data_IF_339893622231
#
_entry.id   IF_339893622231
#
_cell.length_a   1.000
_cell.length_b   1.000
_cell.length_c   1.000
_cell.angle_alpha   90.00
_cell.angle_beta   90.00
_cell.angle_gamma   90.00
#
_symmetry.space_group_name_H-M   'P 1'
#
loop_
_entity.id
_entity.type
_entity.pdbx_description
1 polymer ?
#
# COMPACT_ATOMS: atom_id res chain seq x y z
N UNK A 1 4.71 -6.01 -17.55
CA UNK A 1 3.16 -6.00 -17.24
C UNK A 1 2.45 -4.64 -18.07
N UNK A 2 2.92 -3.45 -17.65
CA UNK A 2 2.30 -2.31 -18.02
C UNK A 2 2.59 -2.31 -19.74
N UNK A 3 3.59 -2.53 -20.06
CA UNK A 3 4.12 -2.32 -21.44
C UNK A 3 3.18 -3.29 -22.80
N UNK A 4 3.31 -4.69 -21.69
CA UNK A 4 2.48 -5.64 -22.54
C UNK A 4 1.17 -6.26 -22.66
N UNK A 5 0.84 -6.09 -21.71
CA UNK A 5 -0.93 -6.20 -21.50
C UNK A 5 -1.46 -4.85 -21.34
N UNK A 6 -3.08 -4.77 -21.87
CA UNK A 6 -3.41 -4.20 -22.68
C UNK A 6 -5.16 -3.77 -21.47
N UNK A 7 -4.63 -4.09 -20.48
CA UNK A 7 -5.67 -3.77 -19.47
C UNK A 7 -6.26 -2.23 -19.16
N UNK A 8 -7.15 -2.11 -18.87
CA UNK A 8 -7.64 -0.17 -18.51
C UNK A 8 -7.09 0.20 -16.88
N UNK A 9 -6.91 -1.26 -15.93
CA UNK A 9 -6.76 -0.84 -14.62
C UNK A 9 -6.13 -2.11 -13.74
N UNK A 10 -5.14 -1.99 -13.39
CA UNK A 10 -4.31 -2.56 -12.54
C UNK A 10 -4.34 -2.59 -10.86
N UNK A 11 -3.56 -3.79 -10.21
CA UNK A 11 -3.84 -3.65 -8.53
C UNK A 11 -2.78 -4.63 -8.53
N UNK A 12 -1.50 -3.90 -8.30
CA UNK A 12 -0.77 -4.87 -7.40
C UNK A 12 -0.76 -5.24 -6.07
N UNK A 13 -0.69 -6.80 -5.21
CA UNK A 13 -0.73 -6.28 -4.05
C UNK A 13 0.42 -7.47 -4.14
N UNK A 14 1.08 -7.50 -2.69
CA UNK A 14 1.85 -8.31 -1.59
C UNK A 14 1.25 -9.78 -1.87
N UNK A 15 2.42 -10.75 -1.83
CA UNK A 15 1.50 -11.86 -1.84
C UNK A 15 1.13 -12.59 -0.77
N UNK A 16 1.52 -11.43 0.63
CA UNK A 16 0.57 -12.08 1.68
C UNK A 16 -0.51 -11.18 2.44
N UNK A 17 -1.12 -10.68 1.23
CA UNK A 17 -2.23 -10.42 1.51
C UNK A 17 -3.53 -11.46 0.80
N UNK A 18 -4.98 -11.25 1.80
CA UNK A 18 -6.27 -11.99 1.51
C UNK A 18 -6.93 -10.74 1.41
N UNK A 19 -8.26 -10.91 -0.14
CA UNK A 19 -9.32 -10.17 -0.73
C UNK A 19 -10.30 -11.49 -0.17
N UNK A 20 -10.62 -9.91 0.30
CA UNK A 20 -12.52 -10.45 1.25
C UNK A 20 -13.41 -10.06 0.33
N UNK A 21 -13.22 -8.67 -0.53
CA UNK A 21 -14.94 -8.62 -1.88
C UNK A 21 -13.49 -8.56 -3.13
N UNK A 22 -14.76 -8.33 -3.76
CA UNK A 22 -14.82 -7.24 -5.20
C UNK A 22 -13.99 -6.47 -5.23
N UNK A 23 -12.98 -5.91 -6.00
CA UNK A 23 -12.45 -4.61 -6.59
C UNK A 23 -13.68 -3.26 -7.19
N UNK A 24 -14.48 -3.73 -7.32
CA UNK A 24 -15.60 -2.72 -7.92
C UNK A 24 -15.29 -0.80 -8.00
N UNK A 25 -15.15 -0.90 -6.05
CA UNK A 25 -15.17 0.61 -5.86
C UNK A 25 -13.62 1.07 -6.03
N UNK A 26 -12.58 0.12 -6.13
CA UNK A 26 -11.29 0.63 -6.71
C UNK A 26 -11.33 1.39 -7.91
N UNK A 27 -12.03 0.24 -8.79
CA UNK A 27 -12.10 0.37 -10.13
C UNK A 27 -12.89 2.12 -10.94
N UNK A 28 -13.51 2.67 -9.93
CA UNK A 28 -14.09 3.74 -10.33
C UNK A 28 -13.25 4.98 -9.42
N UNK A 29 -12.56 4.62 -8.34
CA UNK A 29 -11.24 5.71 -7.80
C UNK A 29 -9.91 6.13 -8.65
N UNK A 30 -9.64 4.55 -9.43
CA UNK A 30 -8.18 4.28 -9.97
C UNK A 30 -8.47 5.55 -11.31
N UNK A 31 -9.32 5.79 -12.20
CA UNK A 31 -9.51 6.92 -12.76
C UNK A 31 -9.17 8.42 -12.72
N UNK A 32 -9.58 8.42 -11.48
CA UNK A 32 -9.21 10.10 -10.77
C UNK A 32 -7.19 9.59 -10.13
N UNK A 33 -6.95 8.94 -9.52
CA UNK A 33 -5.61 8.83 -8.91
C UNK A 33 -5.37 7.30 -9.17
N UNK A 34 -4.04 7.70 -8.44
CA UNK A 34 -3.25 6.24 -7.98
C UNK A 34 -3.42 6.10 -6.64
N UNK A 35 -3.41 5.20 -6.09
CA UNK A 35 -4.24 4.68 -4.75
C UNK A 35 -2.78 3.83 -4.46
N UNK A 36 -2.12 4.44 -3.00
CA UNK A 36 -1.48 3.50 -2.07
C UNK A 36 -1.77 3.42 -0.72
N UNK A 37 -1.43 2.17 -0.40
CA UNK A 37 -1.54 1.95 1.67
C UNK A 37 -1.07 3.38 1.95
N UNK A 38 -1.76 4.27 2.68
CA UNK A 38 -1.19 4.99 3.99
C UNK A 38 -0.97 4.30 5.17
N UNK A 39 0.30 4.28 5.43
CA UNK A 39 0.66 4.20 6.79
C UNK A 39 0.57 4.75 7.56
N UNK A 40 -0.25 4.47 8.84
CA UNK A 40 -0.79 5.80 10.29
C UNK A 40 0.67 6.34 10.41
N UNK A 41 0.33 7.52 10.59
CA UNK A 41 1.17 8.89 10.86
C UNK A 41 2.35 8.07 12.45
N UNK A 42 0.99 7.45 13.30
CA UNK A 42 2.28 7.11 14.81
C UNK A 42 2.69 5.60 14.70
N UNK A 43 2.33 4.83 13.35
CA UNK A 43 3.13 3.82 13.09
C UNK A 43 4.61 4.49 12.40
N UNK A 44 4.37 5.05 11.73
CA UNK A 44 5.61 5.64 10.55
C UNK A 44 6.24 6.25 10.78
N UNK A 45 5.93 7.25 11.78
CA UNK A 45 6.85 8.44 12.37
C UNK A 45 8.33 8.44 12.17
N UNK A 46 8.65 7.48 12.90
CA UNK A 46 10.42 7.16 12.70
C UNK A 46 11.06 7.29 11.42
N UNK A 47 10.26 6.06 9.97
CA UNK A 47 10.32 6.03 8.89
C UNK A 47 9.68 6.88 8.04
N UNK A 48 8.73 8.06 8.35
CA UNK A 48 8.99 9.02 7.71
C UNK A 48 9.88 10.11 7.55
N UNK A 49 10.18 10.09 8.88
CA UNK A 49 11.77 11.37 9.27
C UNK A 49 12.99 10.90 8.67
N UNK A 50 13.21 9.23 8.26
CA UNK A 50 14.20 9.08 7.48
C UNK A 50 14.15 9.13 6.10
N UNK A 51 12.84 8.37 5.03
CA UNK A 51 12.66 8.53 3.88
C UNK A 51 12.49 10.56 3.45
N UNK A 52 12.05 11.41 4.35
CA UNK A 52 11.81 12.89 4.31
C UNK A 52 13.62 13.35 4.44
N UNK A 53 14.43 12.83 5.44
CA UNK A 53 16.11 13.47 4.91
C UNK A 53 16.50 12.80 4.08
N UNK A 54 15.52 11.81 3.10
CA UNK A 54 16.49 10.69 2.23
C UNK A 54 16.55 11.37 0.97
N UNK A 55 15.00 12.11 1.07
CA UNK A 55 14.52 12.95 0.15
C UNK A 55 14.76 14.19 -0.15
N UNK A 56 15.28 14.70 0.91
CA UNK A 56 16.55 16.43 1.28
C UNK A 56 17.61 16.05 0.71
N UNK A 57 18.11 15.39 0.78
CA UNK A 57 19.49 14.50 0.31
C UNK A 57 19.60 14.76 -1.11
N UNK A 58 18.35 13.85 -1.73
CA UNK A 58 18.30 13.97 -3.24
C UNK A 58 17.91 15.26 -3.90
N UNK A 59 17.36 16.31 -3.73
CA UNK A 59 16.85 17.88 -3.63
C UNK A 59 16.45 18.33 -2.17
N UNK A 60 18.04 19.27 -2.12
CA UNK A 60 18.33 20.30 -1.11
C UNK A 60 17.67 21.27 -1.65
N UNK A 61 16.98 22.01 -2.65
CA UNK A 61 16.58 23.31 -2.72
C UNK A 61 15.31 23.10 -1.84
N UNK A 62 15.41 24.33 -0.93
CA UNK A 62 13.98 24.60 -0.76
C UNK A 62 13.72 24.18 1.22
N UNK A 63 12.91 24.68 1.57
CA UNK A 63 12.92 23.86 3.32
C UNK A 63 12.96 22.17 2.83
N UNK A 64 13.28 21.79 4.36
CA UNK A 64 12.88 20.62 4.71
C UNK A 64 11.44 19.70 4.31
N UNK A 65 11.33 19.15 3.85
CA UNK A 65 9.91 18.28 3.72
C UNK A 65 9.77 16.87 4.38
N UNK A 66 8.78 17.36 4.45
CA UNK A 66 7.96 16.07 5.41
C UNK A 66 7.05 15.18 4.31
N UNK A 67 7.51 13.56 4.05
CA UNK A 67 6.43 13.15 3.27
C UNK A 67 5.45 12.44 3.78
N UNK A 68 4.27 12.08 2.96
CA UNK A 68 3.82 10.80 3.48
C UNK A 68 4.05 9.52 3.27
N UNK A 69 4.44 8.52 4.74
CA UNK A 69 4.72 7.67 4.08
C UNK A 69 3.33 6.50 3.90
N UNK A 70 3.56 5.44 2.73
CA UNK A 70 3.38 4.84 1.94
C UNK A 70 3.88 3.26 1.96
N UNK A 71 3.56 2.05 2.15
CA UNK A 71 3.37 0.72 1.95
C UNK A 71 3.46 0.18 0.46
N UNK A 72 4.09 -0.73 0.08
CA UNK A 72 4.28 -1.29 -1.19
C UNK A 72 3.28 -2.38 -1.54
N UNK A 73 2.28 -2.48 -0.23
CA UNK A 73 1.87 -3.54 -0.48
C UNK A 73 0.71 -3.47 -1.30
N UNK A 74 -0.39 -2.41 -1.41
CA UNK A 74 -0.85 -2.02 -2.55
C UNK A 74 -0.98 -0.79 -2.98
N UNK A 75 -0.71 -1.24 -4.59
CA UNK A 75 -0.33 -0.01 -5.45
C UNK A 75 -1.71 -0.27 -6.73
N UNK A 76 -2.52 0.73 -6.88
CA UNK A 76 -3.66 0.21 -8.05
C UNK A 76 -3.76 1.72 -8.56
N UNK A 77 -4.24 1.73 -10.05
CA UNK A 77 -4.55 2.73 -10.96
C UNK A 77 -4.72 2.34 -12.29
N UNK A 78 -5.14 3.54 -12.99
CA UNK A 78 -5.29 3.01 -14.10
C UNK A 78 -3.96 3.02 -15.03
N UNK A 79 -4.27 2.63 -16.47
CA UNK A 79 -2.45 2.62 -17.28
C UNK A 79 -1.85 3.61 -17.14
N UNK A 80 -2.44 4.59 -17.40
CA UNK A 80 -1.91 5.76 -17.47
C UNK A 80 -1.30 6.22 -16.92
N UNK A 81 -2.11 6.33 -15.54
CA UNK A 81 -1.43 7.21 -14.44
C UNK A 81 -0.49 6.39 -13.64
N UNK A 82 -0.49 4.55 -13.83
CA UNK A 82 0.50 4.25 -13.28
C UNK A 82 1.97 3.98 -14.11
N UNK A 83 1.29 4.22 -15.78
CA UNK A 83 2.58 4.17 -16.01
C UNK A 83 3.83 6.00 -15.69
N UNK A 84 2.69 7.04 -15.49
CA UNK A 84 3.19 8.21 -15.35
C UNK A 84 3.95 7.92 -13.91
N UNK A 85 3.19 7.01 -12.75
CA UNK A 85 3.75 6.98 -11.44
C UNK A 85 5.10 6.12 -11.67
N UNK A 86 4.86 5.23 -12.54
CA UNK A 86 6.71 4.33 -12.45
C UNK A 86 7.56 5.21 -12.93
N UNK A 87 7.00 5.91 -13.76
CA UNK A 87 7.96 6.70 -14.30
C UNK A 87 9.00 7.50 -13.73
N UNK A 88 8.06 8.45 -12.37
CA UNK A 88 8.33 8.81 -11.26
C UNK A 88 9.61 8.39 -10.62
N UNK A 89 8.82 6.87 -10.11
CA UNK A 89 9.55 5.77 -9.24
C UNK A 89 11.03 5.98 -9.76
N UNK A 90 11.16 5.77 -11.36
CA UNK A 90 12.31 5.39 -12.05
C UNK A 90 13.25 6.57 -11.60
N UNK A 91 12.83 8.05 -12.01
CA UNK A 91 13.31 9.00 -11.99
C UNK A 91 13.85 9.46 -10.55
N UNK A 92 13.29 8.85 -9.57
CA UNK A 92 13.77 8.43 -7.90
C UNK A 92 14.79 7.92 -8.02
N UNK A 93 14.73 6.71 -8.50
CA UNK A 93 15.82 5.79 -8.24
C UNK A 93 16.79 6.38 -9.33
N UNK A 94 17.05 6.25 -10.07
CA UNK A 94 17.65 6.85 -11.45
C UNK A 94 18.78 8.28 -10.65
N UNK A 95 17.82 9.24 -10.05
CA UNK A 95 18.28 10.12 -9.11
C UNK A 95 19.42 10.20 -7.87
N UNK A 96 19.17 8.66 -7.05
CA UNK A 96 19.47 7.58 -6.05
C UNK A 96 20.58 7.46 -6.50
N UNK A 97 20.64 6.74 -7.75
CA UNK A 97 22.46 6.15 -8.67
C UNK A 97 23.06 6.89 -8.73
N UNK A 98 22.53 8.15 -9.08
CA UNK A 98 23.27 9.28 -9.64
C UNK A 98 24.35 9.87 -8.71
N UNK A 99 23.69 10.45 -7.65
CA UNK A 99 24.20 10.83 -6.49
C UNK A 99 24.50 10.28 -5.30
N UNK A 100 24.64 8.83 -5.21
CA UNK A 100 25.10 7.81 -4.20
C UNK A 100 23.98 8.05 -3.10
N UNK A 101 23.30 8.32 -3.15
CA UNK A 101 21.97 8.71 -1.97
C UNK A 101 21.67 7.01 -1.88
N UNK A 102 21.83 6.63 -0.46
CA UNK A 102 20.93 5.29 -0.11
C UNK A 102 19.82 5.34 0.61
N UNK A 103 18.68 4.86 1.07
CA UNK A 103 18.22 4.33 1.82
C UNK A 103 17.62 3.59 2.49
N UNK A 104 17.97 3.22 3.95
CA UNK A 104 17.58 2.46 4.54
C UNK A 104 16.12 1.43 4.16
N UNK A 105 15.26 2.30 3.97
CA UNK A 105 13.88 1.71 3.60
C UNK A 105 13.59 1.48 2.71
N UNK A 106 14.44 0.66 1.70
CA UNK A 106 14.43 0.17 0.38
C UNK A 106 13.37 1.11 -0.82
N UNK A 107 12.55 0.76 -1.26
CA UNK A 107 11.48 0.84 -1.93
C UNK A 107 10.59 1.68 -1.71
N UNK A 108 10.46 1.42 -0.03
CA UNK A 108 9.13 2.15 0.01
C UNK A 108 10.08 3.76 0.26
N UNK A 109 11.31 4.05 0.29
CA UNK A 109 11.46 5.56 0.20
C UNK A 109 11.44 6.17 -1.27
N UNK A 110 11.68 5.17 -2.29
CA UNK A 110 11.37 5.48 -3.53
C UNK A 110 9.71 6.14 -4.30
N UNK A 111 8.59 5.02 -3.37
CA UNK A 111 7.51 5.04 -3.48
C UNK A 111 7.02 6.56 -3.06
N UNK A 112 7.83 6.85 -1.71
CA UNK A 112 7.39 8.02 -0.88
C UNK A 112 7.92 9.17 -1.83
N UNK A 113 9.28 9.31 -1.98
CA UNK A 113 9.70 9.90 -3.04
C UNK A 113 8.89 10.31 -4.16
N UNK A 114 8.15 9.50 -4.78
CA UNK A 114 7.06 9.56 -6.37
C UNK A 114 6.11 9.94 -5.59
N UNK A 115 5.62 9.52 -4.50
CA UNK A 115 3.73 10.13 -4.30
C UNK A 115 4.37 11.74 -3.98
N UNK A 116 5.14 12.39 -3.24
CA UNK A 116 5.10 13.75 -2.87
C UNK A 116 5.32 14.32 -4.83
N UNK A 117 6.49 13.82 -5.16
CA UNK A 117 6.23 14.60 -6.47
C UNK A 117 5.46 14.38 -7.50
N UNK A 118 4.77 13.38 -7.63
CA UNK A 118 3.57 13.20 -8.66
C UNK A 118 2.38 14.33 -7.65
N UNK A 119 1.86 14.50 -7.01
CA UNK A 119 1.27 15.37 -6.05
C UNK A 119 1.78 16.75 -6.65
N UNK A 120 3.27 17.08 -6.02
CA UNK A 120 3.07 18.34 -6.41
C UNK A 120 3.52 18.85 -8.38
N UNK A 121 3.42 17.78 -8.91
CA UNK A 121 3.30 17.66 -10.02
C UNK A 121 1.62 17.57 -10.92
N UNK A 122 0.56 17.97 -9.56
CA UNK A 122 -0.79 17.82 -10.05
C UNK A 122 -1.29 16.56 -10.31
N UNK A 123 -0.42 15.30 -10.34
CA UNK A 123 -1.03 13.81 -10.55
C UNK A 123 -1.12 13.39 -8.95
N UNK A 124 -2.56 12.60 -8.64
CA UNK A 124 -3.09 12.87 -7.66
C UNK A 124 -2.77 11.53 -6.89
N UNK A 125 -2.13 11.70 -5.79
CA UNK A 125 -1.93 10.09 -5.54
C UNK A 125 -2.80 10.23 -4.17
N UNK A 126 -3.55 8.91 -3.68
CA UNK A 126 -4.43 9.13 -2.79
C UNK A 126 -4.67 7.54 -1.83
N UNK A 127 -5.17 7.57 -0.56
CA UNK A 127 -4.87 7.01 0.39
C UNK A 127 -6.02 5.72 -0.10
N UNK A 128 -5.17 4.28 -0.53
CA UNK A 128 -5.96 3.07 -0.04
C UNK A 128 -6.83 2.92 0.93
N UNK A 129 -6.41 3.36 2.03
CA UNK A 129 -6.99 2.87 3.08
C UNK A 129 -8.73 2.03 3.88
N UNK A 130 -9.22 3.08 2.76
CA UNK A 130 -10.81 2.74 2.42
C UNK A 130 -10.97 0.96 2.44
N UNK A 131 -9.78 0.38 1.31
CA UNK A 131 -10.36 -0.43 0.95
C UNK A 131 -8.83 -1.74 1.67
N UNK A 132 -7.82 -1.49 2.25
CA UNK A 132 -6.82 -2.45 2.57
C UNK A 132 -7.11 -2.45 3.72
N UNK A 133 -6.45 -3.11 4.86
CA UNK A 133 -6.36 -3.32 6.21
C UNK A 133 -5.06 -4.11 6.57
N UNK A 134 -4.05 -3.28 6.91
CA UNK A 134 -2.67 -3.82 7.17
C UNK A 134 -2.80 -4.59 8.73
N UNK A 135 -2.74 -5.74 8.93
CA UNK A 135 -2.58 -6.18 10.22
C UNK A 135 -0.68 -6.55 10.70
N UNK A 136 -0.91 -5.58 11.89
CA UNK A 136 1.19 -5.83 12.41
C UNK A 136 1.33 -6.54 13.37
N UNK A 137 2.11 -6.82 13.27
CA UNK A 137 2.75 -8.20 14.23
C UNK A 137 2.91 -7.45 15.43
N UNK A 138 2.97 -7.02 16.77
CA UNK A 138 3.07 -6.82 17.73
C UNK A 138 2.17 -6.10 18.62
N UNK A 139 0.91 -6.69 18.20
CA UNK A 139 -0.37 -6.01 19.21
C UNK A 139 -0.32 -4.51 19.01
N UNK A 140 0.48 -4.26 18.16
CA UNK A 140 -0.18 -2.76 17.73
C UNK A 140 -0.89 -2.39 16.87
N UNK A 141 -2.34 -2.09 17.04
CA UNK A 141 -3.19 -1.75 15.92
C UNK A 141 -3.03 0.11 15.61
N UNK A 142 -2.06 0.37 14.95
CA UNK A 142 -2.11 1.62 14.45
C UNK A 142 -3.30 1.91 13.56
N UNK A 143 -4.16 1.17 13.11
CA UNK A 143 -5.59 2.19 12.48
C UNK A 143 -6.51 0.75 12.45
N UNK A 144 -7.38 0.65 13.20
CA UNK A 144 -8.67 -0.10 13.06
C UNK A 144 -9.99 0.97 12.50
N UNK A 145 -10.12 0.36 11.26
CA UNK A 145 -11.76 1.07 10.94
C UNK A 145 -12.56 0.30 11.87
N UNK A 146 -13.18 1.80 12.49
CA UNK A 146 -14.34 0.80 13.55
C UNK A 146 -15.49 0.22 12.93
N UNK A 147 -15.65 -0.01 11.58
CA UNK A 147 -16.45 -0.33 10.65
C UNK A 147 -15.96 -1.87 10.28
N UNK A 148 -15.11 -2.05 10.29
CA UNK A 148 -13.76 -3.84 10.18
C UNK A 148 -14.91 -4.86 10.18
N UNK A 149 -15.86 -5.01 11.20
CA UNK A 149 -16.26 -6.25 11.39
C UNK A 149 -17.62 -6.27 10.29
N UNK A 150 -18.10 -4.82 10.32
CA UNK A 150 -19.26 -4.95 9.78
C UNK A 150 -19.35 -4.65 8.20
N UNK A 151 -17.96 -3.95 7.44
CA UNK A 151 -17.79 -3.48 6.00
C UNK A 151 -16.68 -4.19 6.04
N UNK A 152 -16.13 -5.48 5.70
CA UNK A 152 -14.72 -5.57 5.63
C UNK A 152 -14.25 -5.04 4.26
N UNK A 153 -12.75 -4.85 4.44
CA UNK A 153 -11.92 -4.10 3.31
C UNK A 153 -11.98 -5.17 2.18
N UNK A 154 -11.35 -4.54 1.29
CA UNK A 154 -11.26 -5.74 -0.07
C UNK A 154 -10.11 -6.38 0.36
N UNK A 155 -8.78 -6.06 0.51
CA UNK A 155 -7.95 -6.35 1.40
C UNK A 155 -7.11 -6.32 2.43
N UNK A 156 -7.05 -7.97 2.81
CA UNK A 156 -6.41 -7.74 4.52
C UNK A 156 -5.02 -8.14 4.12
N UNK A 157 -4.00 -7.56 4.50
CA UNK A 157 -2.66 -7.56 4.43
C UNK A 157 -2.06 -8.25 6.10
N UNK A 158 -1.17 -9.40 5.67
CA UNK A 158 -1.09 -10.10 7.01
C UNK A 158 0.52 -10.60 7.07
N UNK A 159 1.30 -9.12 7.33
CA UNK A 159 2.45 -9.49 7.26
C UNK A 159 3.26 -10.67 8.05
N UNK A 160 4.20 -10.93 7.61
CA UNK A 160 4.78 -11.68 8.34
C UNK A 160 4.59 -12.98 8.38
N UNK A 161 5.91 -14.03 9.46
CA UNK A 161 5.79 -15.55 9.32
C UNK A 161 4.69 -15.87 9.94
N UNK A 162 4.56 -15.06 11.06
CA UNK A 162 3.21 -15.60 12.06
C UNK A 162 1.95 -15.63 11.54
N UNK A 163 1.45 -14.37 10.25
CA UNK A 163 0.11 -14.64 9.68
C UNK A 163 0.17 -15.64 8.69
N UNK A 164 1.18 -16.01 7.82
CA UNK A 164 1.40 -17.11 6.80
C UNK A 164 0.20 -18.27 7.03
N UNK A 165 0.07 -18.62 8.42
CA UNK A 165 -0.64 -19.93 8.86
C UNK A 165 -2.08 -19.50 8.89
N UNK A 166 -2.07 -18.35 9.18
CA UNK A 166 -4.12 -17.77 8.66
C UNK A 166 -4.50 -17.35 7.62
N UNK A 167 -3.12 -16.71 7.10
CA UNK A 167 -3.77 -17.16 4.96
C UNK A 167 -3.63 -18.46 4.70
N UNK A 168 -3.21 -19.06 4.96
CA UNK A 168 -3.05 -20.73 4.28
C UNK A 168 -4.49 -20.99 4.50
N UNK A 169 -5.14 -20.64 6.27
CA UNK A 169 -5.82 -21.46 6.25
C UNK A 169 -7.42 -20.95 5.41
N UNK A 170 -7.54 -19.38 6.03
CA UNK A 170 -8.56 -18.81 4.90
C UNK A 170 -8.16 -19.40 3.28
N UNK A 171 -7.13 -19.63 2.74
CA UNK A 171 -7.07 -19.97 1.42
C UNK A 171 -7.75 -21.36 0.71
N UNK A 172 -6.95 -21.97 1.93
CA UNK A 172 -7.80 -23.36 1.82
C UNK A 172 -9.44 -23.58 2.16
N UNK A 173 -9.84 -22.89 2.72
CA UNK A 173 -11.06 -22.56 3.30
C UNK A 173 -12.15 -22.10 2.09
N UNK A 174 -11.09 -20.88 0.85
CA UNK A 174 -12.15 -20.38 -0.61
C UNK A 174 -11.81 -22.04 -1.29
N UNK A 175 -10.89 -21.83 -1.59
CA UNK A 175 -10.61 -23.50 -2.33
C UNK A 175 -11.89 -24.37 -1.89
N UNK A 176 -11.79 -24.93 -0.98
CA UNK A 176 -12.72 -25.96 -0.72
C UNK A 176 -14.02 -25.54 -0.77
N UNK A 177 -14.55 -24.42 -0.63
CA UNK A 177 -16.14 -24.30 -0.92
C UNK A 177 -16.34 -23.14 -1.82
N UNK A 178 -15.18 -22.75 -2.88
CA UNK A 178 -15.74 -21.49 -3.57
C UNK A 178 -16.25 -20.32 -3.49
N UNK A 179 -16.43 -20.15 -2.02
CA UNK A 179 -17.02 -18.58 -0.96
C UNK A 179 -16.12 -18.59 -0.35
N UNK A 180 -15.83 -16.85 -0.24
CA UNK A 180 -15.28 -16.33 0.27
C UNK A 180 -15.51 -16.26 1.93
N UNK A 181 -14.49 -16.95 2.71
CA UNK A 181 -15.19 -16.71 4.22
C UNK A 181 -16.00 -15.73 4.82
N UNK A 182 -16.73 -16.24 5.62
CA UNK A 182 -17.76 -14.97 6.46
C UNK A 182 -16.58 -14.25 7.18
N UNK A 183 -17.01 -12.72 7.59
CA UNK A 183 -16.57 -11.65 7.39
C UNK A 183 -15.11 -11.75 8.94
N UNK A 184 -16.81 -12.62 9.88
CA UNK A 184 -16.41 -12.93 11.28
C UNK A 184 -15.35 -14.39 11.59
N UNK A 185 -15.25 -15.22 10.76
CA UNK A 185 -14.26 -16.63 10.48
C UNK A 185 -12.93 -15.84 10.14
N UNK A 186 -12.74 -14.53 8.95
CA UNK A 186 -11.37 -14.28 8.84
C UNK A 186 -10.68 -13.32 10.15
N UNK A 187 -12.11 -12.79 10.24
CA UNK A 187 -11.44 -11.95 11.51
C UNK A 187 -11.55 -12.88 12.78
N UNK A 188 -11.71 -14.11 13.28
CA UNK A 188 -11.46 -14.47 14.26
C UNK A 188 -9.74 -15.53 14.25
N UNK A 189 -10.03 -15.96 12.64
CA UNK A 189 -8.62 -17.09 12.36
C UNK A 189 -7.59 -15.64 12.16
N UNK A 190 -7.46 -14.45 12.13
CA UNK A 190 -6.47 -12.92 12.18
C UNK A 190 -6.34 -12.75 13.46
N UNK A 191 -6.62 -13.06 14.59
CA UNK A 191 -7.17 -12.61 15.87
C UNK A 191 -7.18 -11.01 15.98
N UNK A 192 -7.83 -10.51 14.92
CA UNK A 192 -8.14 -9.17 14.48
C UNK A 192 -9.11 -8.75 15.92
N UNK A 193 -9.11 -7.23 16.46
CA UNK A 193 -9.92 -6.90 17.70
C UNK A 193 -11.20 -7.12 17.33
N UNK A 194 -12.34 -7.32 18.29
CA UNK A 194 -13.45 -6.87 18.25
C UNK A 194 -13.74 -6.22 18.57
N UNK A 195 -14.60 -5.41 17.52
CA UNK A 195 -15.26 -3.78 17.53
C UNK A 195 -16.06 -3.61 18.50
#
# INVERSE_FOLDING_TARGET
>A
LLETEHYENYLMLDSDTFTQRGYQDIWREVAEAVLLYQVPHAASQPMTARISHTYDELWPEGAPHVLTHFGGEFVAGSTARLQDFMAECRNVFDRMQQTGVRSQDGDEAILDAAAYRSQLAGKPVRAANAYVFRYWLGGHFYYVSTNYCCDPVCVLHLPGKAKMRQLTVLYHKYTRSGRMPENQTVWRLCCLPAA
#
